data_IF_367109281246
#
_entry.id   IF_367109281246
#
_cell.length_a   1.000
_cell.length_b   1.000
_cell.length_c   1.000
_cell.angle_alpha   90.00
_cell.angle_beta   90.00
_cell.angle_gamma   90.00
#
_symmetry.space_group_name_H-M   'P 1'
#
loop_
_entity.id
_entity.type
_entity.pdbx_description
1 polymer ?
#
# COMPACT_ATOMS: atom_id res chain seq x y z
N UNK A 1 2.13 -14.26 -1.94
CA UNK A 1 3.19 -14.05 -2.49
C UNK A 1 4.48 -13.70 -2.51
N UNK A 2 4.69 -12.47 -1.35
CA UNK A 2 6.29 -12.61 -0.98
C UNK A 2 7.33 -13.68 -0.57
N UNK A 3 6.30 -14.58 -0.15
CA UNK A 3 7.01 -15.67 0.33
C UNK A 3 7.38 -16.65 -0.94
N UNK A 4 6.34 -16.46 -1.67
CA UNK A 4 7.03 -18.27 -2.80
C UNK A 4 7.89 -17.44 -3.65
N UNK A 5 7.65 -16.08 -3.64
CA UNK A 5 8.62 -15.29 -4.93
C UNK A 5 9.90 -15.55 -4.03
N UNK A 6 10.56 -14.98 -2.87
CA UNK A 6 11.87 -15.00 -2.02
C UNK A 6 12.20 -16.58 -2.42
N UNK A 7 10.79 -17.53 -2.21
CA UNK A 7 11.55 -19.21 -2.13
C UNK A 7 11.95 -19.22 -3.68
N UNK A 8 11.55 -18.72 -4.08
CA UNK A 8 12.02 -18.68 -5.71
C UNK A 8 13.17 -18.11 -6.24
N UNK A 9 14.08 -17.96 -4.60
CA UNK A 9 14.75 -17.28 -5.67
C UNK A 9 15.16 -15.38 -6.08
N UNK A 10 13.77 -15.02 -6.04
CA UNK A 10 13.36 -13.42 -6.70
C UNK A 10 14.18 -12.26 -5.48
N UNK A 11 14.39 -11.13 -5.91
CA UNK A 11 14.78 -10.10 -4.73
C UNK A 11 13.00 -9.65 -5.09
N UNK A 12 12.30 -9.23 -3.73
CA UNK A 12 11.10 -8.64 -3.54
C UNK A 12 11.09 -7.43 -2.72
N UNK A 13 10.14 -6.45 -3.11
CA UNK A 13 10.38 -5.43 -2.83
C UNK A 13 8.83 -4.83 -2.48
N UNK A 14 8.56 -4.62 -1.40
CA UNK A 14 6.57 -4.49 -0.86
C UNK A 14 6.42 -2.54 -0.86
N UNK A 15 5.39 -2.19 -1.02
CA UNK A 15 5.01 -0.78 -0.68
C UNK A 15 3.46 -0.96 -0.12
N UNK A 16 3.32 -0.04 0.77
CA UNK A 16 1.73 -0.18 1.14
C UNK A 16 1.60 1.41 0.97
N UNK A 17 0.48 1.75 0.53
CA UNK A 17 -0.35 3.11 0.41
C UNK A 17 -1.44 3.05 1.76
N UNK A 18 -0.87 3.63 2.73
CA UNK A 18 -1.76 3.72 3.72
C UNK A 18 -3.29 4.84 3.56
N UNK A 19 -4.36 4.16 3.76
CA UNK A 19 -5.65 4.74 3.27
C UNK A 19 -6.32 5.23 4.28
N UNK A 20 -6.07 4.74 5.99
CA UNK A 20 -6.63 5.11 7.02
C UNK A 20 -5.75 5.00 8.00
N UNK A 21 -6.00 5.75 9.24
CA UNK A 21 -6.04 5.02 10.26
C UNK A 21 -6.23 4.30 10.95
N UNK A 22 -5.98 2.61 11.47
CA UNK A 22 -6.80 1.90 12.04
C UNK A 22 -7.07 2.74 13.71
N UNK A 23 -8.83 1.82 14.04
CA UNK A 23 -9.09 2.12 15.05
C UNK A 23 -8.73 1.35 16.20
N UNK A 24 -7.72 2.22 17.08
CA UNK A 24 -7.30 1.31 18.51
C UNK A 24 -8.04 1.41 19.68
N UNK A 25 -9.44 1.61 19.49
CA UNK A 25 -10.43 2.09 20.87
C UNK A 25 -11.16 0.95 20.47
N UNK A 26 -11.17 -0.03 21.34
CA UNK A 26 -12.52 -1.08 21.70
C UNK A 26 -13.92 -0.15 21.70
N UNK A 27 -14.50 -0.79 20.58
CA UNK A 27 -15.73 0.42 20.46
C UNK A 27 -15.93 1.54 20.23
N UNK A 28 -15.15 1.92 19.60
CA UNK A 28 -14.88 2.96 18.81
C UNK A 28 -16.03 3.73 17.71
N UNK A 29 -16.20 4.35 17.68
CA UNK A 29 -17.42 4.91 16.40
C UNK A 29 -17.15 4.89 15.10
N UNK A 30 -15.68 5.14 14.60
CA UNK A 30 -15.06 5.01 13.53
C UNK A 30 -15.11 3.30 12.83
N UNK A 31 -15.52 3.63 11.42
CA UNK A 31 -15.58 1.97 10.90
C UNK A 31 -14.41 2.48 9.44
N UNK A 32 -13.91 1.63 9.07
CA UNK A 32 -13.00 2.08 8.25
C UNK A 32 -14.04 1.16 7.08
N UNK A 33 -13.64 1.85 5.60
CA UNK A 33 -14.72 1.90 5.14
C UNK A 33 -13.82 1.60 3.32
N UNK A 34 -14.91 1.25 2.66
CA UNK A 34 -14.05 0.76 1.20
C UNK A 34 -13.67 1.93 0.23
N UNK A 35 -14.73 3.16 0.15
CA UNK A 35 -15.14 4.30 0.06
C UNK A 35 -13.49 5.16 0.56
N UNK A 36 -13.18 5.02 1.20
CA UNK A 36 -12.52 6.33 2.24
C UNK A 36 -11.20 5.15 1.54
N UNK A 37 -11.13 4.27 1.33
CA UNK A 37 -9.68 3.10 1.15
C UNK A 37 -9.60 4.17 -1.01
N UNK A 38 -11.26 3.93 -1.47
CA UNK A 38 -10.85 4.31 -2.69
C UNK A 38 -10.76 5.86 -2.79
N UNK A 39 -10.81 6.71 -1.87
CA UNK A 39 -10.14 8.31 -1.99
C UNK A 39 -8.98 8.39 -2.15
N UNK A 40 -8.85 8.19 -0.66
CA UNK A 40 -7.14 7.56 -0.60
C UNK A 40 -6.32 7.02 -2.11
N UNK A 41 -6.88 6.10 -2.50
CA UNK A 41 -5.97 5.61 -3.54
C UNK A 41 -6.04 6.42 -4.70
N UNK A 42 -6.69 7.48 -4.95
CA UNK A 42 -6.77 8.38 -5.99
C UNK A 42 -6.05 9.31 -5.63
N UNK A 43 -5.67 9.55 -4.26
CA UNK A 43 -4.41 10.97 -4.55
C UNK A 43 -3.35 10.46 -4.55
N UNK A 44 -3.33 8.60 -4.14
CA UNK A 44 -1.81 8.14 -3.74
C UNK A 44 -1.30 7.43 -5.08
N UNK A 45 -2.29 7.11 -6.14
CA UNK A 45 -1.43 6.50 -7.54
C UNK A 45 -1.07 7.91 -8.47
N UNK A 46 -0.75 9.07 -8.21
CA UNK A 46 0.26 9.24 -8.95
C UNK A 46 1.24 9.52 -8.11
N UNK A 47 1.75 9.14 -7.05
CA UNK A 47 2.77 9.32 -5.69
C UNK A 47 3.43 8.10 -6.24
N UNK A 48 2.67 6.74 -6.20
CA UNK A 48 3.29 5.26 -6.26
C UNK A 48 3.60 5.13 -7.70
N UNK A 49 3.08 5.71 -8.92
CA UNK A 49 3.26 5.78 -10.42
C UNK A 49 4.95 6.04 -10.32
N UNK A 50 5.12 7.23 -9.77
CA UNK A 50 6.24 7.98 -9.55
C UNK A 50 7.33 7.26 -9.14
N UNK A 51 6.98 6.90 -7.58
CA UNK A 51 7.77 5.79 -6.91
C UNK A 51 8.34 4.75 -7.58
N UNK A 52 7.73 3.79 -7.97
CA UNK A 52 7.65 2.94 -9.15
C UNK A 52 8.25 2.88 -10.06
N UNK A 53 7.92 4.30 -10.89
CA UNK A 53 9.59 4.48 -12.47
C UNK A 53 10.31 4.64 -11.79
N UNK A 54 10.84 5.91 -10.72
CA UNK A 54 11.71 6.07 -10.16
C UNK A 54 12.87 4.46 -9.81
N UNK A 55 12.07 3.71 -8.66
CA UNK A 55 12.95 2.44 -8.72
C UNK A 55 13.19 1.75 -9.89
N UNK A 56 12.25 1.16 -10.61
CA UNK A 56 12.91 0.83 -11.99
C UNK A 56 13.93 1.16 -12.28
N UNK A 57 13.97 2.55 -12.70
CA UNK A 57 14.99 3.38 -13.67
C UNK A 57 16.18 3.41 -12.66
N UNK A 58 15.93 2.96 -11.53
CA UNK A 58 17.62 2.87 -10.65
C UNK A 58 18.01 1.35 -10.39
N UNK A 59 17.23 0.47 -11.16
CA UNK A 59 18.12 -0.95 -10.98
C UNK A 59 18.64 -1.13 -12.42
#
# INVERSE_FOLDING_TARGET
EAIVARHGGMRVMGVSGISNVAIDVIDGQGEASHEEVLEAGALLAPRMTSLVRGVLASL
#
